data_IF_014299867509
#
_entry.id   IF_014299867509
#
_cell.length_a   1.000
_cell.length_b   1.000
_cell.length_c   1.000
_cell.angle_alpha   90.00
_cell.angle_beta   90.00
_cell.angle_gamma   90.00
#
_symmetry.space_group_name_H-M   'P 1'
#
loop_
_entity.id
_entity.type
_entity.pdbx_description
1 polymer ?
#
# COMPACT_ATOMS: atom_id res chain seq x y z
N UNK A 1 4.27 -12.17 11.85
CA UNK A 1 5.95 -11.92 12.17
C UNK A 1 6.29 -13.22 11.16
N UNK A 2 7.26 -12.60 10.53
CA UNK A 2 8.08 -13.80 9.85
C UNK A 2 9.70 -12.72 9.45
N UNK A 3 10.81 -13.69 9.89
CA UNK A 3 11.94 -13.12 9.95
C UNK A 3 12.37 -13.72 8.58
N UNK A 4 13.26 -13.13 7.71
CA UNK A 4 13.98 -13.34 6.95
C UNK A 4 15.10 -12.58 6.96
N UNK A 5 16.03 -13.87 5.67
CA UNK A 5 17.27 -13.36 5.62
C UNK A 5 17.85 -11.83 4.15
N UNK A 6 18.87 -11.13 4.93
CA UNK A 6 19.23 -9.80 4.02
C UNK A 6 20.73 -10.12 3.56
N UNK A 7 21.25 -10.55 2.96
CA UNK A 7 22.83 -11.18 2.73
C UNK A 7 23.17 -11.65 4.14
N UNK A 8 24.15 -11.03 4.78
CA UNK A 8 24.53 -11.53 6.06
C UNK A 8 23.81 -10.67 7.56
N UNK A 9 22.61 -10.28 6.79
CA UNK A 9 21.58 -9.85 8.03
C UNK A 9 20.62 -10.58 7.77
N UNK A 10 19.46 -9.88 9.22
CA UNK A 10 18.21 -10.52 9.21
C UNK A 10 17.12 -9.65 9.47
N UNK A 11 16.39 -9.50 8.72
CA UNK A 11 15.11 -8.40 9.47
C UNK A 11 13.78 -9.12 9.32
N UNK A 12 13.16 -8.96 10.26
CA UNK A 12 11.66 -9.32 10.94
C UNK A 12 10.76 -8.49 10.17
N UNK A 13 9.81 -8.60 9.46
CA UNK A 13 8.38 -8.28 8.95
C UNK A 13 7.17 -8.31 10.01
N UNK A 14 6.97 -7.40 10.91
CA UNK A 14 5.89 -7.33 12.25
C UNK A 14 4.71 -5.83 11.55
N UNK A 15 3.32 -6.88 11.33
CA UNK A 15 2.44 -6.22 11.62
C UNK A 15 1.76 -5.91 12.83
N UNK A 16 1.86 -4.96 13.46
CA UNK A 16 1.78 -4.38 14.91
C UNK A 16 0.06 -4.66 15.02
N UNK A 17 0.02 -4.76 16.85
CA UNK A 17 -1.56 -5.36 16.97
C UNK A 17 -2.34 -3.60 16.59
N UNK A 18 -2.30 -2.43 16.57
CA UNK A 18 -2.67 -1.12 16.30
C UNK A 18 -2.89 -0.63 14.95
N UNK A 19 -2.12 -1.28 14.29
CA UNK A 19 -2.67 -1.25 12.72
C UNK A 19 -3.34 -2.50 12.12
N UNK A 20 -3.36 -3.67 12.53
CA UNK A 20 -3.83 -4.55 12.28
C UNK A 20 -5.11 -4.44 11.67
N UNK A 21 -5.95 -4.22 12.99
CA UNK A 21 -7.33 -4.06 12.09
C UNK A 21 -7.80 -3.12 11.34
N UNK A 22 -7.20 -1.90 10.80
CA UNK A 22 -7.70 -1.52 10.41
C UNK A 22 -7.13 -1.43 8.70
N UNK A 23 -5.85 -2.16 8.75
CA UNK A 23 -5.57 -2.90 7.10
C UNK A 23 -6.36 -3.77 7.24
N UNK A 24 -6.55 -4.87 8.13
CA UNK A 24 -7.79 -6.25 7.45
C UNK A 24 -9.14 -5.54 7.61
N UNK A 25 -9.80 -4.17 7.85
CA UNK A 25 -10.84 -3.74 7.60
C UNK A 25 -10.64 -2.87 6.33
N UNK A 26 -9.70 -2.47 5.43
CA UNK A 26 -9.34 -1.96 4.61
C UNK A 26 -8.87 -2.29 3.61
N UNK A 27 -8.00 -3.32 3.59
CA UNK A 27 -7.15 -3.72 2.66
C UNK A 27 -7.11 -5.59 2.08
N UNK A 28 -7.58 -5.94 3.29
CA UNK A 28 -7.78 -7.71 3.32
C UNK A 28 -9.64 -7.74 3.44
N UNK A 29 -9.95 -7.01 3.21
CA UNK A 29 -12.04 -7.77 3.03
C UNK A 29 -12.04 -8.76 2.78
N UNK A 30 -11.31 -9.77 1.93
CA UNK A 30 -11.47 -10.99 1.28
C UNK A 30 -11.24 -10.81 -0.21
N UNK A 31 -10.61 -12.17 -0.87
CA UNK A 31 -10.29 -12.31 -2.14
C UNK A 31 -11.40 -11.89 -3.23
N UNK A 32 -12.71 -12.27 -3.08
CA UNK A 32 -13.96 -12.00 -3.67
C UNK A 32 -14.04 -10.63 -4.21
N UNK A 33 -13.93 -9.66 -3.11
CA UNK A 33 -14.15 -8.24 -2.99
C UNK A 33 -13.76 -7.40 -3.72
N UNK A 34 -14.47 -6.89 -5.10
CA UNK A 34 -13.82 -5.65 -5.98
C UNK A 34 -14.59 -4.85 -5.34
N UNK A 35 -13.48 -4.17 -4.34
CA UNK A 35 -13.55 -2.99 -4.02
C UNK A 35 -12.47 -1.74 -3.89
N UNK A 36 -11.93 -1.00 -4.61
CA UNK A 36 -10.85 0.05 -4.20
C UNK A 36 -10.47 0.04 -2.81
N UNK A 37 -9.01 0.09 -2.83
CA UNK A 37 -7.81 -0.44 -1.77
C UNK A 37 -8.01 -1.58 -1.07
N UNK A 38 -8.85 -2.53 -1.95
CA UNK A 38 -9.12 -4.04 -1.09
C UNK A 38 -7.53 -4.79 -2.42
N UNK A 39 -6.92 -5.74 -2.00
CA UNK A 39 -6.39 -7.02 -2.04
C UNK A 39 -7.21 -8.14 -2.62
N UNK A 40 -7.37 -8.69 -3.98
CA UNK A 40 -7.66 -9.62 -4.65
C UNK A 40 -7.41 -10.83 -4.30
N UNK A 41 -5.75 -10.99 -4.31
CA UNK A 41 -4.79 -11.96 -4.27
C UNK A 41 -4.51 -12.71 -3.15
N UNK A 42 -4.73 -12.10 -1.39
CA UNK A 42 -4.20 -12.36 -0.61
C UNK A 42 -5.65 -11.48 0.56
N UNK A 43 -5.80 -12.75 1.33
CA UNK A 43 -7.03 -12.70 2.17
C UNK A 43 -6.93 -12.24 3.28
N UNK A 44 -5.70 -12.22 3.73
CA UNK A 44 -5.28 -11.32 4.90
C UNK A 44 -3.17 -11.02 4.77
N UNK A 45 -2.86 -10.62 6.09
CA UNK A 45 -1.56 -9.74 6.20
C UNK A 45 -0.22 -11.39 6.00
N UNK A 46 -0.95 -12.64 6.60
CA UNK A 46 -0.83 -13.76 6.72
C UNK A 46 -0.05 -14.12 5.42
N UNK A 47 -0.98 -14.51 4.43
CA UNK A 47 -1.12 -15.05 3.75
C UNK A 47 0.07 -13.82 2.53
N UNK A 48 -0.63 -12.64 2.52
CA UNK A 48 0.78 -12.07 1.84
C UNK A 48 2.15 -11.83 2.20
N UNK A 49 2.74 -12.29 3.78
CA UNK A 49 4.21 -12.56 3.89
C UNK A 49 4.75 -14.05 3.68
N UNK A 50 3.40 -14.65 3.07
CA UNK A 50 4.11 -16.02 2.98
C UNK A 50 4.28 -16.14 1.54
N UNK A 51 3.71 -15.34 0.74
CA UNK A 51 3.74 -15.10 -0.94
C UNK A 51 5.18 -14.67 -1.44
N UNK A 52 6.32 -15.38 -2.04
CA UNK A 52 7.40 -15.18 -2.14
C UNK A 52 7.43 -14.49 -3.36
N UNK A 53 6.61 -14.44 -4.14
CA UNK A 53 6.65 -13.31 -5.15
C UNK A 53 6.31 -12.23 -4.96
N UNK A 54 6.16 -11.89 -3.99
CA UNK A 54 5.85 -10.40 -3.07
C UNK A 54 7.50 -10.06 -2.37
N UNK A 55 7.25 -11.26 -1.31
CA UNK A 55 8.18 -10.97 -0.06
C UNK A 55 9.75 -10.83 -0.69
N UNK A 56 10.42 -11.92 -1.57
CA UNK A 56 11.25 -11.50 -2.50
C UNK A 56 11.86 -10.25 -2.39
N UNK A 57 11.03 -9.71 -3.78
CA UNK A 57 11.10 -8.38 -4.31
C UNK A 57 10.99 -7.13 -3.19
N UNK A 58 10.73 -7.32 -2.23
CA UNK A 58 9.90 -6.55 -1.08
C UNK A 58 11.14 -6.42 0.04
N UNK A 59 12.06 -7.57 0.11
CA UNK A 59 12.86 -7.63 1.03
C UNK A 59 14.06 -6.79 0.32
N UNK A 60 14.55 -7.09 -1.18
CA UNK A 60 15.73 -6.62 -1.93
C UNK A 60 15.83 -5.18 -1.98
N UNK A 61 13.85 -4.36 -1.67
CA UNK A 61 14.02 -2.95 -1.37
C UNK A 61 14.34 -2.54 -0.15
N UNK A 62 13.85 -3.35 0.81
CA UNK A 62 14.20 -2.70 2.50
C UNK A 62 15.61 -3.08 2.46
N UNK A 63 16.45 -4.41 2.04
CA UNK A 63 18.40 -4.54 2.06
C UNK A 63 18.62 -3.29 1.77
N UNK A 64 18.12 -2.69 0.42
CA UNK A 64 18.63 -1.39 -0.20
C UNK A 64 18.34 -0.56 0.53
N UNK A 65 17.05 -0.18 1.12
CA UNK A 65 17.09 1.15 2.02
C UNK A 65 17.86 0.91 3.27
N UNK A 66 17.68 0.16 4.24
CA UNK A 66 18.84 -0.25 5.34
C UNK A 66 20.18 -0.15 4.83
N UNK A 67 20.58 -0.13 3.80
CA UNK A 67 22.32 0.25 3.35
C UNK A 67 22.67 1.40 2.79
N UNK A 68 21.28 2.54 2.46
CA UNK A 68 21.31 4.08 2.08
C UNK A 68 21.03 4.42 3.39
N UNK A 69 20.51 3.89 4.69
CA UNK A 69 20.10 4.36 5.54
C UNK A 69 20.57 4.23 7.16
N UNK A 70 21.82 3.32 6.96
CA UNK A 70 22.69 2.68 7.92
C UNK A 70 22.46 3.64 9.40
N UNK A 71 23.34 4.78 9.25
CA UNK A 71 23.30 5.77 9.79
C UNK A 71 22.18 6.22 10.67
N UNK A 72 20.80 5.80 10.57
CA UNK A 72 19.54 6.70 11.02
C UNK A 72 18.87 5.13 11.85
N UNK A 73 19.28 3.67 11.68
CA UNK A 73 19.16 2.68 11.92
C UNK A 73 18.75 2.74 13.60
N UNK A 74 19.56 3.51 14.36
CA UNK A 74 19.90 3.69 16.22
C UNK A 74 18.59 4.20 16.43
N UNK A 75 18.39 5.20 16.04
CA UNK A 75 16.83 6.10 16.02
C UNK A 75 15.68 5.17 15.18
N UNK A 76 15.62 4.74 14.20
CA UNK A 76 14.80 4.34 13.29
C UNK A 76 14.10 5.15 12.71
N UNK A 77 13.65 4.91 11.62
CA UNK A 77 13.43 5.75 10.67
C UNK A 77 11.90 5.05 9.79
N UNK A 78 11.45 5.90 9.15
CA UNK A 78 9.80 5.56 8.37
C UNK A 78 9.93 5.83 6.90
N UNK A 79 9.76 4.84 6.27
CA UNK A 79 10.29 4.68 4.52
C UNK A 79 8.87 4.29 4.14
N UNK A 80 8.68 5.02 2.76
CA UNK A 80 7.09 4.50 2.22
C UNK A 80 7.80 4.24 0.63
N UNK A 81 7.42 3.36 0.71
CA UNK A 81 7.72 2.50 -1.28
C UNK A 81 6.63 1.86 -1.40
N UNK A 82 6.83 1.38 -3.13
CA UNK A 82 6.06 0.67 -3.98
C UNK A 82 6.81 -0.53 -4.61
N UNK A 83 6.39 -1.55 -4.39
CA UNK A 83 6.96 -2.78 -4.53
C UNK A 83 5.83 -3.07 -5.91
N UNK A 84 6.44 -3.26 -6.95
CA UNK A 84 5.87 -4.32 -8.04
C UNK A 84 5.66 -5.56 -8.17
N UNK A 85 4.38 -6.40 -8.03
CA UNK A 85 3.96 -7.59 -8.27
C UNK A 85 4.13 -7.78 -10.18
N UNK A 86 4.09 -9.45 -10.42
CA UNK A 86 3.76 -9.64 -11.79
C UNK A 86 2.23 -9.69 -11.96
N UNK A 87 1.60 -9.89 -11.28
CA UNK A 87 -0.22 -10.22 -11.28
C UNK A 87 -0.51 -9.24 -10.79
N UNK A 88 -2.32 -8.75 -11.39
CA UNK A 88 -2.99 -8.21 -10.59
C UNK A 88 -2.75 -8.62 -8.70
N UNK A 89 -2.80 -7.48 -8.41
CA UNK A 89 -2.86 -7.88 -6.84
C UNK A 89 -4.18 -7.57 -5.92
N UNK A 90 -4.82 -6.46 -6.51
CA UNK A 90 -6.12 -5.78 -5.99
C UNK A 90 -6.41 -4.58 -6.71
N UNK A 91 -7.12 -3.36 -6.18
CA UNK A 91 -7.63 -2.82 -6.74
C UNK A 91 -7.24 -1.00 -5.88
N UNK A 92 -6.54 -0.33 -6.81
CA UNK A 92 -6.07 1.23 -6.12
C UNK A 92 -7.51 1.84 -6.16
N UNK A 93 -6.43 2.60 -4.78
CA UNK A 93 -7.53 3.70 -4.21
C UNK A 93 -7.80 5.03 -4.54
N UNK A 94 -6.46 5.26 -5.80
CA UNK A 94 -6.47 6.40 -6.12
C UNK A 94 -6.24 6.04 -7.75
N UNK A 95 -6.25 7.33 -8.47
CA UNK A 95 -6.54 7.60 -10.21
C UNK A 95 -5.85 8.60 -10.11
N UNK A 96 -5.42 9.13 -11.51
CA UNK A 96 -4.26 10.47 -12.13
C UNK A 96 -5.82 11.32 -12.14
N UNK A 97 -6.06 12.73 -11.98
CA UNK A 97 -7.05 13.45 -11.81
C UNK A 97 -7.32 13.98 -13.92
N UNK A 98 -6.53 13.74 -14.46
CA UNK A 98 -6.06 13.94 -15.92
C UNK A 98 -7.10 13.10 -16.97
N UNK A 99 -7.33 12.00 -16.22
CA UNK A 99 -8.19 10.85 -16.66
C UNK A 99 -9.83 10.80 -16.34
N UNK A 100 -10.05 11.60 -15.47
CA UNK A 100 -11.48 11.94 -15.02
C UNK A 100 -12.02 13.66 -15.49
N UNK A 101 -13.32 13.03 -15.59
CA UNK A 101 -14.26 14.43 -15.75
C UNK A 101 -14.68 14.64 -14.54
N UNK A 102 -14.65 16.59 -14.23
CA UNK A 102 -15.25 17.23 -14.06
C UNK A 102 -16.48 16.64 -12.73
N UNK A 103 -17.27 16.13 -13.36
CA UNK A 103 -18.74 15.21 -12.83
C UNK A 103 -18.58 14.11 -12.11
N UNK A 104 -17.33 13.12 -12.78
CA UNK A 104 -17.03 12.70 -12.48
C UNK A 104 -16.36 12.98 -10.20
N UNK A 105 -15.96 14.05 -10.24
CA UNK A 105 -15.29 14.41 -9.40
C UNK A 105 -16.05 15.63 -7.60
N UNK A 106 -15.50 15.15 -6.41
CA UNK A 106 -16.61 16.41 -5.52
C UNK A 106 -15.22 16.41 -5.06
N UNK A 107 -15.06 17.71 -4.30
CA UNK A 107 -13.80 17.76 -3.48
C UNK A 107 -15.12 17.65 -1.97
N UNK A 108 -13.97 16.79 -1.31
CA UNK A 108 -14.68 16.83 0.15
C UNK A 108 -13.39 16.86 1.42
N UNK A 109 -14.03 17.14 2.50
CA UNK A 109 -12.57 17.41 3.35
C UNK A 109 -13.07 16.17 4.60
N UNK A 110 -11.69 15.50 4.77
CA UNK A 110 -11.73 14.35 5.87
C UNK A 110 -11.61 15.07 7.30
N UNK A 111 -12.01 14.03 8.40
CA UNK A 111 -12.17 14.26 9.71
C UNK A 111 -10.65 14.85 10.64
N UNK A 112 -9.80 14.09 9.50
CA UNK A 112 -8.17 14.23 9.59
C UNK A 112 -7.59 15.49 8.98
N UNK A 113 -8.36 16.94 8.69
CA UNK A 113 -7.71 18.08 8.53
C UNK A 113 -7.11 17.73 6.53
N UNK A 114 -7.56 17.35 5.74
CA UNK A 114 -7.22 17.26 4.68
C UNK A 114 -7.92 16.77 3.59
N UNK A 115 -8.37 17.63 2.54
CA UNK A 115 -9.36 17.11 1.60
C UNK A 115 -8.71 16.52 0.55
N UNK A 116 -9.49 16.57 -1.06
CA UNK A 116 -9.35 16.11 -1.72
C UNK A 116 -10.86 15.87 -2.43
N UNK A 117 -10.45 16.25 -4.21
CA UNK A 117 -11.35 15.24 -5.10
C UNK A 117 -11.35 13.67 -4.93
N UNK A 118 -12.73 13.69 -4.32
CA UNK A 118 -13.14 12.06 -4.66
C UNK A 118 -14.00 11.65 -6.10
N UNK A 119 -13.84 10.46 -6.05
CA UNK A 119 -14.57 9.88 -7.50
C UNK A 119 -15.66 9.57 -6.74
N UNK A 120 -16.76 10.24 -7.27
CA UNK A 120 -18.39 9.74 -6.93
C UNK A 120 -19.36 9.15 -8.04
N UNK A 121 -19.15 9.25 -9.37
CA UNK A 121 -19.40 8.33 -10.47
C UNK A 121 -19.12 7.31 -10.02
N UNK A 122 -20.14 6.46 -10.02
CA UNK A 122 -19.89 5.07 -9.36
C UNK A 122 -19.56 4.16 -10.82
N UNK A 123 -19.74 4.64 -12.07
CA UNK A 123 -19.40 4.36 -13.26
C UNK A 123 -18.06 3.96 -13.24
N UNK A 124 -17.41 5.32 -13.00
CA UNK A 124 -15.82 5.17 -12.71
C UNK A 124 -15.97 3.71 -12.01
N UNK A 125 -14.84 2.95 -12.59
CA UNK A 125 -14.26 1.79 -11.58
C UNK A 125 -12.87 2.16 -11.15
N UNK A 126 -12.85 1.65 -9.88
CA UNK A 126 -11.35 1.42 -9.48
C UNK A 126 -10.55 0.41 -10.12
N UNK A 127 -9.54 1.01 -11.21
CA UNK A 127 -9.03 -0.03 -11.87
C UNK A 127 -8.19 -1.29 -10.94
N UNK A 128 -7.35 -2.15 -11.20
CA UNK A 128 -6.68 -3.59 -11.31
C UNK A 128 -5.20 -2.72 -10.89
N UNK A 129 -4.39 -3.12 -10.00
CA UNK A 129 -3.51 -2.53 -10.04
C UNK A 129 -2.21 -3.84 -9.63
N UNK A 130 -0.90 -3.98 -10.20
CA UNK A 130 0.08 -4.83 -9.79
C UNK A 130 0.79 -4.19 -8.88
N UNK A 131 0.77 -3.29 -8.58
CA UNK A 131 1.86 -2.69 -7.42
C UNK A 131 1.19 -2.73 -5.77
N UNK A 132 2.01 -2.61 -5.01
CA UNK A 132 1.82 -2.27 -3.61
C UNK A 132 2.82 -1.37 -2.72
N UNK A 133 1.74 -0.39 -2.29
CA UNK A 133 2.55 0.01 -1.36
C UNK A 133 2.15 -0.03 -0.15
N UNK A 134 3.40 0.49 0.48
CA UNK A 134 3.83 0.34 1.96
C UNK A 134 4.95 1.19 3.12
N UNK A 135 4.54 1.43 3.98
CA UNK A 135 5.22 2.32 4.90
C UNK A 135 5.41 1.57 6.22
N UNK A 136 6.85 1.54 5.90
CA UNK A 136 7.43 0.76 7.37
C UNK A 136 8.16 1.86 8.25
N UNK A 137 8.32 1.14 9.62
CA UNK A 137 9.23 2.10 10.59
C UNK A 137 10.43 0.43 10.62
N UNK A 138 11.71 1.28 10.10
CA UNK A 138 12.98 0.31 9.99
C UNK A 138 13.65 1.04 11.43
N UNK A 139 13.91 0.08 12.40
CA UNK A 139 15.26 0.28 13.10
C UNK A 139 15.66 -0.91 13.71
N UNK A 140 16.79 -0.98 14.56
CA UNK A 140 17.68 -2.40 15.22
C UNK A 140 16.29 -3.32 16.29
N UNK A 141 16.61 -4.67 16.19
CA UNK A 141 15.89 -5.43 16.86
C UNK A 141 16.55 -5.37 18.31
N UNK A 142 15.61 -4.98 18.97
CA UNK A 142 16.19 -4.78 20.48
C UNK A 142 15.69 -6.22 21.59
N UNK A 143 14.98 -6.91 20.54
CA UNK A 143 14.36 -8.36 21.57
C UNK A 143 15.45 -9.47 20.82
N UNK A 144 16.41 -9.29 19.89
CA UNK A 144 17.58 -10.39 19.52
C UNK A 144 17.13 -11.35 18.65
N UNK A 145 15.88 -11.22 17.98
CA UNK A 145 15.42 -11.73 17.20
C UNK A 145 15.90 -11.91 16.00
N UNK A 146 16.25 -10.75 15.50
CA UNK A 146 16.78 -10.82 14.18
C UNK A 146 17.73 -9.81 14.54
N UNK A 147 18.36 -8.75 13.55
CA UNK A 147 19.35 -7.64 13.31
C UNK A 147 18.38 -6.18 13.11
N UNK A 148 17.20 -6.52 12.64
CA UNK A 148 16.28 -5.22 12.15
C UNK A 148 14.98 -5.52 12.32
N UNK A 149 14.19 -4.76 13.06
CA UNK A 149 12.62 -4.83 12.66
C UNK A 149 11.82 -4.07 11.81
N UNK A 150 11.13 -4.77 11.01
CA UNK A 150 10.67 -3.45 9.95
C UNK A 150 8.65 -3.37 10.32
N UNK A 151 8.42 -2.42 10.64
CA UNK A 151 6.97 -2.20 11.63
C UNK A 151 6.25 -1.86 10.27
N UNK A 152 5.62 -2.95 9.91
CA UNK A 152 4.06 -1.95 8.76
C UNK A 152 3.41 -0.87 9.37
N UNK A 153 3.44 0.11 8.85
CA UNK A 153 2.73 1.72 9.36
C UNK A 153 1.15 1.81 8.14
N UNK A 154 1.60 1.26 7.24
CA UNK A 154 0.28 1.31 5.97
C UNK A 154 0.59 0.49 5.41
N UNK A 155 -0.25 -0.02 4.54
CA UNK A 155 -0.22 -1.08 3.41
C UNK A 155 -1.57 -1.06 2.34
N UNK A 156 -1.33 -1.00 1.30
CA UNK A 156 -2.26 -0.67 0.22
C UNK A 156 -1.77 -1.30 -1.37
N UNK A 157 -3.46 -1.81 -1.86
CA UNK A 157 -3.18 -2.00 -3.40
C UNK A 157 -2.31 -0.42 -4.21
N UNK A 158 -2.18 -0.19 -5.17
CA UNK A 158 -1.83 0.81 -6.40
C UNK A 158 -0.59 1.32 -5.44
N UNK A 159 -0.46 2.83 -6.05
CA UNK A 159 0.84 3.48 -6.10
C UNK A 159 0.78 4.01 -4.86
N UNK A 160 1.63 4.84 -3.84
CA UNK A 160 1.68 6.06 -3.11
C UNK A 160 1.71 7.38 -3.70
N UNK A 161 0.48 8.38 -3.21
CA UNK A 161 0.38 9.48 -3.75
C UNK A 161 1.60 9.88 -2.40
N UNK A 162 2.52 10.34 -3.25
CA UNK A 162 3.93 10.62 -2.23
C UNK A 162 3.89 12.14 -1.88
N UNK A 163 3.21 12.66 -0.66
CA UNK A 163 2.63 13.56 0.21
C UNK A 163 2.20 13.49 1.30
N UNK A 164 2.34 13.94 2.58
CA UNK A 164 1.82 13.82 4.00
C UNK A 164 0.25 14.20 3.81
N UNK A 165 -0.26 13.71 4.31
CA UNK A 165 -1.92 13.95 4.52
C UNK A 165 -2.13 15.25 5.37
N UNK A 166 -2.48 16.05 4.13
CA UNK A 166 -3.21 17.63 4.73
C UNK A 166 -2.73 18.89 4.09
N UNK A 167 -4.02 19.10 4.08
CA UNK A 167 -4.63 20.23 2.97
C UNK A 167 -5.29 19.74 1.88
N UNK A 168 -4.87 20.15 0.75
CA UNK A 168 -5.38 19.91 -0.33
C UNK A 168 -4.99 18.36 -1.37
N UNK A 169 -5.04 17.23 -1.37
CA UNK A 169 -4.28 16.09 -1.51
C UNK A 169 -4.03 16.02 -3.13
N UNK A 170 -4.99 16.34 -3.81
CA UNK A 170 -5.55 16.60 -5.39
C UNK A 170 -4.22 17.01 -5.25
N UNK A 171 -4.42 18.66 -4.81
CA UNK A 171 -3.30 19.88 -5.91
C UNK A 171 -2.07 19.25 -5.60
N UNK A 172 -1.84 18.38 -4.88
CA UNK A 172 -0.18 17.74 -3.93
C UNK A 172 0.19 16.78 -5.05
N UNK A 173 -0.69 15.65 -5.27
CA UNK A 173 -0.43 14.65 -5.69
C UNK A 173 -0.76 14.12 -7.50
N UNK A 174 -1.70 15.33 -7.90
CA UNK A 174 -2.39 14.94 -9.10
C UNK A 174 -3.38 14.03 -8.97
N UNK A 175 -3.94 13.11 -7.61
CA UNK A 175 -4.60 12.22 -8.23
C UNK A 175 -6.29 12.80 -7.45
N UNK A 176 -7.40 11.64 -7.77
CA UNK A 176 -8.60 11.71 -7.28
C UNK A 176 -8.47 10.35 -6.60
N UNK A 177 -9.28 10.40 -5.04
CA UNK A 177 -9.26 8.59 -4.53
C UNK A 177 -10.56 8.49 -4.66
N UNK A 178 -11.02 7.04 -4.62
CA UNK A 178 -11.72 6.37 -4.45
C UNK A 178 -12.42 6.04 -3.11
N UNK A 179 -13.13 6.40 -2.81
CA UNK A 179 -14.15 5.54 -1.71
C UNK A 179 -13.72 4.29 -0.99
N UNK A 180 -13.25 3.44 0.03
CA UNK A 180 -12.90 2.15 0.08
C UNK A 180 -14.13 1.47 -0.15
N UNK A 181 -15.26 1.76 -0.46
CA UNK A 181 -16.63 0.84 -0.98
C UNK A 181 -17.12 1.36 -2.16
N UNK A 182 -15.85 2.29 -3.01
CA UNK A 182 -16.13 2.30 -4.24
C UNK A 182 -16.31 1.02 -5.09
N UNK A 183 -16.63 0.68 -6.40
CA UNK A 183 -16.51 -0.61 -7.16
C UNK A 183 -14.96 -1.13 -7.46
N UNK A 184 -14.64 -1.67 -8.18
CA UNK A 184 -13.39 -2.37 -8.48
C UNK A 184 -13.82 -3.03 -10.15
N UNK A 185 -13.36 -2.59 -10.70
CA UNK A 185 -13.22 -3.33 -12.20
C UNK A 185 -12.48 -4.53 -12.49
N UNK A 186 -13.93 -5.44 -12.36
CA UNK A 186 -13.35 -6.89 -12.84
C UNK A 186 -12.43 -6.59 -14.39
N UNK A 187 -11.52 -7.42 -14.54
CA UNK A 187 -10.92 -7.99 -15.44
C UNK A 187 -12.14 -8.42 -16.70
N UNK A 188 -12.74 -7.75 -18.07
CA UNK A 188 -12.67 -8.21 -19.01
C UNK A 188 -11.30 -8.67 -19.74
N UNK A 189 -11.31 -10.19 -19.34
CA UNK A 189 -11.01 -10.72 -20.54
C UNK A 189 -10.28 -9.87 -21.70
N UNK A 190 -8.58 -10.55 -22.04
CA UNK A 190 -8.54 -10.20 -23.61
C UNK A 190 -9.45 -8.90 -24.60
N UNK A 191 -7.98 -7.56 -24.50
CA UNK A 191 -8.04 -6.71 -25.55
C UNK A 191 -6.43 -7.40 -25.91
N UNK A 192 -6.99 -8.21 -27.58
CA UNK A 192 -6.38 -8.69 -28.35
C UNK A 192 -6.82 -7.67 -29.33
N UNK A 193 -5.36 -7.04 -29.56
CA UNK A 193 -5.41 -6.12 -30.78
C UNK A 193 -5.07 -7.14 -32.17
#
# INVERSE_FOLDING_TARGET
MRTFQLGALTAKLVLPSWCREALEKRCFRGVDIAAAGNFNRWSNFIDMIYDRRFTDPLMEIVQDIIEEREADLDQGFTEAFTVPFIEPVGWTSILPVDLLSIEDLRQMETEARWSALFVVNESVLAPQTSLVSMTLKICRDNLGHADFACLVKDLRPGPLPNARFRGDMTEKTGYAWFNLRHPGGQDLVELEL
#
